data_IF_031599197996
#
_entry.id   IF_031599197996
#
_cell.length_a   1.000
_cell.length_b   1.000
_cell.length_c   1.000
_cell.angle_alpha   90.00
_cell.angle_beta   90.00
_cell.angle_gamma   90.00
#
_symmetry.space_group_name_H-M   'P 1'
#
loop_
_entity.id
_entity.type
_entity.pdbx_description
1 polymer ?
#
# COMPACT_ATOMS: atom_id res chain seq x y z
N UNK A 1 -18.39 -20.51 22.31
CA UNK A 1 -17.99 -19.52 23.10
C UNK A 1 -17.95 -19.44 24.56
N UNK A 2 -16.84 -20.48 25.12
CA UNK A 2 -16.63 -20.48 26.89
C UNK A 2 -17.01 -19.43 27.54
N UNK A 3 -17.18 -19.82 29.30
CA UNK A 3 -17.66 -18.93 30.04
C UNK A 3 -16.84 -17.95 29.86
N UNK A 4 -15.33 -17.77 30.33
CA UNK A 4 -14.08 -17.10 30.65
C UNK A 4 -14.22 -15.89 29.33
N UNK A 5 -13.77 -16.23 28.28
CA UNK A 5 -14.41 -15.61 27.13
C UNK A 5 -15.65 -14.51 27.46
N UNK A 6 -16.46 -15.09 27.66
CA UNK A 6 -18.06 -14.12 27.61
C UNK A 6 -17.74 -12.82 28.72
N UNK A 7 -16.85 -13.90 29.78
CA UNK A 7 -17.25 -12.51 31.09
C UNK A 7 -15.23 -11.44 30.49
N UNK A 8 -15.03 -11.61 29.91
CA UNK A 8 -13.86 -11.12 29.89
C UNK A 8 -14.12 -9.99 28.48
N UNK A 9 -15.20 -10.50 27.48
CA UNK A 9 -15.91 -9.57 26.53
C UNK A 9 -16.69 -8.51 27.23
N UNK A 10 -17.47 -9.15 28.36
CA UNK A 10 -18.46 -8.34 29.34
C UNK A 10 -17.59 -7.43 29.64
N UNK A 11 -16.65 -7.25 30.17
CA UNK A 11 -15.67 -6.19 30.90
C UNK A 11 -14.94 -5.70 29.64
N UNK A 12 -14.89 -5.76 28.55
CA UNK A 12 -14.17 -4.81 27.89
C UNK A 12 -15.54 -4.08 27.66
N UNK A 13 -16.46 -4.35 26.87
CA UNK A 13 -17.43 -3.61 27.07
C UNK A 13 -18.12 -2.36 27.50
N UNK A 14 -17.84 -2.45 29.18
CA UNK A 14 -18.37 -2.01 30.44
C UNK A 14 -16.75 -0.96 29.91
N UNK A 15 -15.77 -1.24 29.90
CA UNK A 15 -14.92 0.09 29.37
C UNK A 15 -15.25 0.55 28.90
N UNK A 16 -15.23 0.23 27.28
CA UNK A 16 -15.75 1.06 26.21
C UNK A 16 -16.84 2.37 26.60
N UNK A 17 -18.15 1.05 26.84
CA UNK A 17 -19.38 2.09 26.69
C UNK A 17 -20.05 2.58 28.00
N UNK A 18 -19.33 1.64 29.24
CA UNK A 18 -19.97 2.39 30.16
C UNK A 18 -20.93 1.16 30.60
N UNK A 19 -22.28 1.09 31.76
CA UNK A 19 -23.00 0.29 31.92
C UNK A 19 -24.23 0.77 31.27
N UNK A 20 -24.30 -0.47 30.07
CA UNK A 20 -25.61 -0.65 29.31
C UNK A 20 -25.30 0.31 27.94
N UNK A 21 -24.17 0.34 27.50
CA UNK A 21 -23.72 1.55 26.43
C UNK A 21 -23.36 0.48 25.09
N UNK A 22 -23.62 -0.74 25.06
CA UNK A 22 -24.21 -1.90 23.45
C UNK A 22 -25.10 -1.06 22.85
N UNK A 23 -25.05 -0.98 21.41
CA UNK A 23 -25.79 -1.11 20.07
C UNK A 23 -27.34 -1.67 20.92
N UNK A 24 -27.41 -2.58 21.59
CA UNK A 24 -28.68 -3.34 21.79
C UNK A 24 -29.70 -2.53 22.60
N UNK A 25 -28.79 -1.42 23.51
CA UNK A 25 -29.19 -0.84 24.58
C UNK A 25 -29.13 0.45 24.86
N UNK A 26 -28.86 0.61 23.10
CA UNK A 26 -29.17 2.67 22.53
C UNK A 26 -30.52 3.04 21.61
N UNK A 27 -31.42 3.19 22.21
CA UNK A 27 -32.84 2.85 21.44
C UNK A 27 -32.62 3.95 20.37
N UNK A 28 -32.08 5.10 20.20
CA UNK A 28 -31.78 6.06 19.15
C UNK A 28 -30.80 5.20 17.97
N UNK A 29 -29.61 4.67 18.44
CA UNK A 29 -28.73 4.11 17.31
C UNK A 29 -29.37 2.58 16.81
N UNK A 30 -30.13 2.06 17.99
CA UNK A 30 -31.35 1.09 16.60
C UNK A 30 -32.10 1.25 15.59
N UNK A 31 -32.89 2.52 15.89
CA UNK A 31 -33.69 3.25 15.15
C UNK A 31 -33.09 3.83 13.88
N UNK A 32 -31.97 3.83 13.85
CA UNK A 32 -30.90 4.45 13.37
C UNK A 32 -30.24 3.33 12.44
N UNK A 33 -30.21 2.23 13.06
CA UNK A 33 -29.88 0.86 12.21
C UNK A 33 -30.79 0.52 11.71
N UNK A 34 -32.48 0.36 11.93
CA UNK A 34 -33.36 -0.06 10.99
C UNK A 34 -33.51 0.72 10.47
N UNK A 35 -33.23 1.97 9.65
CA UNK A 35 -33.60 2.88 8.81
C UNK A 35 -32.61 2.95 7.70
N UNK A 36 -31.37 2.50 7.99
CA UNK A 36 -30.20 2.24 7.48
C UNK A 36 -30.17 0.67 6.35
N UNK A 37 -30.85 -0.20 7.47
CA UNK A 37 -31.38 -1.37 6.85
C UNK A 37 -32.91 -1.22 5.46
N UNK A 38 -33.63 -0.17 5.75
CA UNK A 38 -34.71 -0.09 5.17
C UNK A 38 -34.11 0.27 4.11
N UNK A 39 -33.07 1.62 3.81
CA UNK A 39 -32.43 1.64 2.55
C UNK A 39 -31.48 1.00 1.70
N UNK A 40 -31.09 -0.37 2.30
CA UNK A 40 -30.17 -0.93 1.92
C UNK A 40 -31.31 -2.18 1.21
N UNK A 41 -32.50 -2.92 1.66
CA UNK A 41 -33.33 -3.16 1.26
C UNK A 41 -34.14 -2.67 0.16
N UNK A 42 -34.18 -1.43 0.28
CA UNK A 42 -34.73 -0.17 -0.91
C UNK A 42 -33.91 -0.50 -2.40
N UNK A 43 -32.25 -0.27 -1.74
CA UNK A 43 -31.82 -0.22 -3.11
C UNK A 43 -30.93 -1.07 -3.69
N UNK A 44 -31.46 -2.38 -2.72
CA UNK A 44 -31.60 -3.42 -3.35
C UNK A 44 -32.71 -4.35 -5.05
N UNK A 45 -32.65 -4.38 -5.98
CA UNK A 45 -34.00 -4.31 -6.55
C UNK A 45 -34.03 -5.80 -6.50
N UNK A 46 -35.51 -5.77 -6.35
CA UNK A 46 -35.86 -7.43 -5.67
C UNK A 46 -35.22 -8.49 -6.90
N UNK A 47 -34.01 -9.88 -6.17
CA UNK A 47 -33.64 -10.96 -6.97
C UNK A 47 -34.78 -11.29 -7.44
N UNK A 48 -35.01 -12.52 -8.38
CA UNK A 48 -36.10 -12.96 -8.48
C UNK A 48 -36.17 -14.09 -8.03
N UNK A 49 -37.78 -14.11 -7.48
CA UNK A 49 -37.91 -15.36 -6.17
C UNK A 49 -37.18 -16.91 -7.21
N UNK A 50 -36.54 -16.79 -5.86
CA UNK A 50 -35.25 -18.27 -5.35
C UNK A 50 -36.50 -18.97 -5.52
N UNK A 51 -37.16 -20.16 -6.42
CA UNK A 51 -38.14 -21.11 -6.59
C UNK A 51 -37.73 -21.81 -5.24
N UNK A 52 -39.11 -22.22 -4.84
CA UNK A 52 -39.76 -22.44 -3.68
C UNK A 52 -38.44 -24.08 -3.85
N UNK A 53 -37.75 -24.09 -2.98
CA UNK A 53 -37.22 -25.20 -2.12
C UNK A 53 -38.67 -26.50 -1.67
N UNK A 54 -39.01 -26.99 -2.71
CA UNK A 54 -39.79 -27.67 -1.95
C UNK A 54 -39.52 -28.85 -1.55
N UNK A 55 -40.04 -29.28 -0.03
CA UNK A 55 -39.14 -30.40 0.67
C UNK A 55 -39.18 -31.54 -0.62
N UNK A 56 -38.45 -32.20 -0.84
CA UNK A 56 -38.13 -33.36 -1.33
C UNK A 56 -38.56 -34.46 -0.50
N UNK A 57 -39.71 -34.80 0.08
CA UNK A 57 -39.70 -35.76 0.51
C UNK A 57 -39.72 -37.28 0.05
N UNK A 58 -38.92 -37.83 0.89
CA UNK A 58 -38.03 -39.00 0.31
C UNK A 58 -39.51 -39.89 -1.02
N UNK A 59 -39.04 -40.32 -2.04
CA UNK A 59 -39.71 -41.39 -2.34
C UNK A 59 -38.75 -42.35 -3.55
N UNK A 60 -39.12 -43.73 -3.28
CA UNK A 60 -38.12 -44.52 -3.68
C UNK A 60 -37.33 -45.07 -4.77
N UNK A 61 -36.59 -45.05 -5.38
CA UNK A 61 -36.39 -45.28 -6.89
C UNK A 61 -35.16 -44.87 -7.51
N UNK A 62 -34.29 -44.54 -6.85
CA UNK A 62 -32.88 -44.73 -8.21
C UNK A 62 -32.06 -45.26 -8.34
N UNK A 63 -31.68 -45.94 -9.15
CA UNK A 63 -30.79 -47.23 -9.35
C UNK A 63 -29.43 -46.73 -8.95
N UNK A 64 -28.69 -47.52 -8.07
CA UNK A 64 -26.94 -47.84 -7.55
C UNK A 64 -26.56 -47.00 -8.40
N UNK A 65 -25.92 -45.89 -8.37
CA UNK A 65 -24.51 -45.92 -8.52
C UNK A 65 -23.12 -46.49 -9.02
N UNK A 66 -22.71 -46.66 -10.04
CA UNK A 66 -21.79 -47.79 -10.50
C UNK A 66 -20.56 -47.95 -9.29
N UNK A 67 -19.98 -49.06 -8.52
CA UNK A 67 -19.33 -49.65 -8.19
C UNK A 67 -17.91 -49.21 -8.58
N UNK A 68 -17.47 -48.35 -8.19
CA UNK A 68 -15.92 -48.11 -8.68
C UNK A 68 -14.78 -48.36 -7.93
N UNK A 69 -14.62 -49.98 -8.15
CA UNK A 69 -13.56 -51.05 -7.67
C UNK A 69 -12.40 -49.93 -6.91
N UNK A 70 -12.27 -50.15 -5.77
CA UNK A 70 -10.69 -49.23 -4.86
C UNK A 70 -9.68 -50.19 -5.44
N UNK A 71 -9.05 -49.79 -6.44
CA UNK A 71 -8.01 -49.80 -6.22
C UNK A 71 -6.75 -49.11 -5.98
N UNK A 72 -6.05 -48.88 -4.94
CA UNK A 72 -5.09 -48.43 -4.25
C UNK A 72 -3.96 -48.47 -4.71
N UNK A 73 -3.18 -47.35 -5.40
CA UNK A 73 -1.75 -47.40 -5.86
C UNK A 73 -1.13 -46.37 -5.30
N UNK A 74 -0.36 -46.00 -3.77
CA UNK A 74 0.18 -45.73 -3.31
C UNK A 74 0.99 -44.70 -4.74
N UNK A 75 1.15 -43.08 -4.60
CA UNK A 75 2.06 -42.57 -5.16
C UNK A 75 3.60 -42.36 -4.42
N UNK A 76 4.24 -43.62 -5.57
CA UNK A 76 5.70 -43.40 -5.52
C UNK A 76 6.12 -41.93 -5.58
N UNK A 77 6.67 -40.98 -4.13
CA UNK A 77 7.33 -39.93 -4.24
C UNK A 77 8.67 -40.28 -5.14
N UNK A 78 9.02 -39.27 -6.00
CA UNK A 78 10.24 -38.92 -7.11
C UNK A 78 11.25 -38.80 -5.90
N UNK A 79 12.37 -39.10 -6.19
CA UNK A 79 13.56 -38.42 -5.34
C UNK A 79 13.73 -36.87 -6.23
N UNK A 80 14.11 -36.08 -5.13
CA UNK A 80 14.85 -34.97 -5.54
C UNK A 80 16.03 -34.75 -6.17
N UNK A 81 15.95 -34.16 -7.67
CA UNK A 81 17.34 -34.18 -8.03
C UNK A 81 18.54 -33.13 -7.05
N UNK A 82 19.98 -33.47 -7.24
CA UNK A 82 20.86 -33.19 -6.52
C UNK A 82 21.15 -31.54 -7.09
N UNK A 83 21.77 -30.45 -6.38
CA UNK A 83 22.06 -28.97 -6.33
C UNK A 83 22.72 -29.21 -7.44
N UNK A 84 23.39 -28.79 -8.67
CA UNK A 84 24.12 -28.34 -9.39
C UNK A 84 25.16 -27.43 -8.87
N UNK A 85 26.73 -27.66 -8.83
CA UNK A 85 27.29 -27.23 -8.19
C UNK A 85 27.87 -25.53 -8.46
N UNK A 86 28.38 -24.63 -7.75
CA UNK A 86 28.70 -23.05 -7.75
C UNK A 86 30.08 -23.51 -8.68
N UNK A 87 29.76 -22.85 -9.43
CA UNK A 87 31.71 -22.75 -10.58
C UNK A 87 31.50 -21.26 -10.69
N UNK A 88 32.04 -20.34 -9.89
CA UNK A 88 32.32 -19.20 -10.50
C UNK A 88 33.09 -18.87 -11.97
N UNK A 89 32.60 -17.76 -12.62
CA UNK A 89 33.48 -17.55 -13.56
C UNK A 89 33.47 -15.69 -13.43
N UNK A 90 34.40 -15.18 -13.57
CA UNK A 90 34.98 -14.09 -13.69
C UNK A 90 35.50 -14.26 -15.05
N UNK A 91 35.00 -13.11 -15.84
CA UNK A 91 35.50 -13.11 -17.08
C UNK A 91 35.12 -11.48 -17.46
N UNK A 92 35.50 -10.42 -17.27
CA UNK A 92 36.92 -9.53 -18.28
C UNK A 92 35.54 -9.48 -19.52
N UNK A 93 35.52 -8.13 -19.61
CA UNK A 93 35.66 -6.91 -20.57
C UNK A 93 35.90 -7.42 -22.09
N UNK A 94 35.11 -6.99 -23.00
CA UNK A 94 35.30 -6.13 -24.21
C UNK A 94 34.65 -5.34 -24.38
N UNK A 95 35.13 -3.92 -25.24
CA UNK A 95 34.78 -2.94 -25.82
C UNK A 95 34.50 -3.53 -26.75
N UNK A 96 33.43 -2.72 -27.78
CA UNK A 96 33.45 -2.59 -29.16
C UNK A 96 32.95 -0.98 -29.33
N UNK A 97 33.89 -0.17 -29.64
CA UNK A 97 33.75 1.18 -30.61
C UNK A 97 33.73 0.89 -32.12
N UNK A 98 32.64 1.48 -32.68
CA UNK A 98 32.71 1.94 -34.42
C UNK A 98 31.26 2.89 -33.99
N UNK A 99 31.55 4.12 -34.56
CA UNK A 99 32.41 4.59 -34.39
C UNK A 99 31.55 6.40 -35.30
N UNK A 100 32.18 6.75 -36.15
CA UNK A 100 31.70 8.23 -36.50
C UNK A 100 32.48 9.78 -35.97
N UNK A 101 33.69 9.72 -36.88
CA UNK A 101 34.03 11.28 -36.49
C UNK A 101 33.37 12.26 -38.16
N UNK A 102 33.02 12.95 -37.47
CA UNK A 102 32.55 14.17 -38.09
C UNK A 102 32.87 15.88 -37.51
N UNK A 103 34.27 16.09 -38.11
CA UNK A 103 34.69 17.74 -37.20
C UNK A 103 34.40 18.84 -38.24
N UNK A 104 33.54 19.61 -38.21
CA UNK A 104 33.84 21.28 -38.87
C UNK A 104 33.83 22.07 -37.98
N UNK A 105 34.49 22.78 -37.42
CA UNK A 105 34.71 23.94 -36.68
C UNK A 105 34.23 25.06 -36.81
N UNK A 106 34.27 25.39 -35.23
CA UNK A 106 34.14 27.50 -35.39
C UNK A 106 32.96 28.42 -35.70
N UNK A 107 32.54 28.83 -34.30
CA UNK A 107 32.45 30.58 -34.20
C UNK A 107 32.51 30.76 -32.54
N UNK A 108 32.74 31.49 -31.87
CA UNK A 108 32.99 31.45 -30.53
C UNK A 108 31.89 32.17 -29.85
N UNK A 109 31.39 32.71 -29.28
CA UNK A 109 30.63 33.09 -28.47
C UNK A 109 30.78 33.49 -26.73
N UNK A 110 31.30 34.33 -26.30
CA UNK A 110 31.97 34.76 -25.02
C UNK A 110 30.32 34.96 -23.92
N UNK A 111 30.95 35.13 -22.44
CA UNK A 111 29.60 35.06 -21.64
C UNK A 111 28.63 33.98 -21.26
N UNK A 112 28.42 33.03 -20.38
CA UNK A 112 28.02 33.52 -19.10
C UNK A 112 28.60 32.06 -18.05
N UNK A 113 28.71 31.97 -17.04
CA UNK A 113 29.20 31.03 -16.14
C UNK A 113 27.35 30.59 -16.22
N UNK A 114 26.97 29.74 -16.45
CA UNK A 114 26.08 28.80 -16.25
C UNK A 114 25.73 28.50 -14.45
N UNK A 115 25.68 29.34 -13.68
CA UNK A 115 25.05 28.75 -12.53
C UNK A 115 24.04 28.01 -12.88
N UNK A 116 24.73 26.39 -12.73
CA UNK A 116 23.68 25.19 -12.79
C UNK A 116 23.11 25.96 -11.22
N UNK A 117 22.20 26.48 -11.15
CA UNK A 117 20.77 26.39 -9.69
C UNK A 117 20.77 24.72 -10.39
N UNK A 118 21.61 23.96 -9.38
CA UNK A 118 21.00 22.82 -8.96
C UNK A 118 20.16 22.82 -8.08
N UNK A 119 18.56 22.74 -8.21
CA UNK A 119 17.73 22.54 -7.38
C UNK A 119 18.05 21.34 -7.06
N UNK A 120 17.67 21.17 -5.54
CA UNK A 120 18.25 19.84 -4.83
C UNK A 120 17.30 18.58 -5.36
N UNK A 121 17.79 18.07 -6.84
CA UNK A 121 16.84 17.03 -6.94
C UNK A 121 17.95 16.20 -6.81
N UNK A 122 17.13 15.29 -5.30
CA UNK A 122 17.14 13.98 -5.05
C UNK A 122 18.39 13.62 -5.33
N UNK A 123 19.72 13.45 -4.97
CA UNK A 123 21.03 12.89 -5.41
C UNK A 123 21.77 12.74 -4.51
N UNK A 124 21.25 12.78 -3.06
CA UNK A 124 22.48 12.48 -1.85
C UNK A 124 22.29 11.36 -0.90
N UNK A 125 22.51 10.41 -1.05
CA UNK A 125 22.51 9.49 -0.28
C UNK A 125 23.28 9.92 1.03
N UNK A 126 23.23 10.63 1.32
CA UNK A 126 23.63 10.79 3.18
C UNK A 126 22.88 9.92 3.77
N UNK A 127 23.76 8.64 4.18
CA UNK A 127 23.33 7.75 5.23
C UNK A 127 21.74 8.68 6.55
N UNK A 128 20.81 8.63 6.22
CA UNK A 128 19.75 9.33 6.79
C UNK A 128 19.54 8.47 7.73
N UNK A 129 20.05 9.30 8.90
CA UNK A 129 19.77 8.46 10.88
C UNK A 129 18.48 8.61 10.96
N UNK A 130 18.18 7.37 12.04
CA UNK A 130 16.70 7.63 12.23
C UNK A 130 16.24 8.52 13.17
N UNK A 131 16.99 9.83 13.75
CA UNK A 131 17.05 10.48 13.77
C UNK A 131 16.32 11.77 12.53
N UNK A 132 16.71 12.04 11.76
CA UNK A 132 16.50 12.65 10.46
C UNK A 132 15.14 12.31 9.76
N UNK A 133 14.95 11.44 9.86
CA UNK A 133 14.02 11.00 9.03
C UNK A 133 12.36 11.36 10.20
N UNK A 134 12.74 10.84 11.22
CA UNK A 134 11.73 11.35 12.73
C UNK A 134 11.68 13.19 12.71
N UNK A 135 12.29 13.16 12.33
CA UNK A 135 12.48 15.19 12.55
C UNK A 135 11.57 15.46 11.25
N UNK A 136 12.66 14.70 9.64
CA UNK A 136 11.37 15.22 8.43
C UNK A 136 9.93 14.93 8.81
N UNK A 137 9.91 13.87 9.23
CA UNK A 137 8.80 13.60 9.26
C UNK A 137 7.72 14.20 10.35
N UNK A 138 8.39 14.33 11.05
CA UNK A 138 8.00 15.51 12.37
C UNK A 138 7.74 16.91 11.89
N UNK A 139 8.07 17.72 11.12
CA UNK A 139 8.30 18.52 10.93
C UNK A 139 7.29 19.07 9.73
N UNK A 140 7.18 18.09 8.90
CA UNK A 140 6.16 17.84 7.68
C UNK A 140 4.55 18.34 8.60
N UNK A 141 4.57 17.31 9.09
CA UNK A 141 3.52 16.76 9.89
C UNK A 141 2.87 17.77 10.98
N UNK A 142 3.61 18.44 11.71
CA UNK A 142 3.66 19.08 12.66
C UNK A 142 3.47 20.87 12.32
N UNK A 143 3.23 21.10 10.79
CA UNK A 143 3.15 22.07 10.08
C UNK A 143 1.76 22.54 10.26
N UNK A 144 1.80 24.01 10.57
CA UNK A 144 0.27 24.36 11.53
C UNK A 144 -0.54 24.38 10.51
N UNK A 145 -0.24 24.27 9.14
CA UNK A 145 -1.45 24.10 8.30
C UNK A 145 -1.41 22.68 7.77
N UNK A 146 -1.20 21.95 8.18
CA UNK A 146 -1.16 20.31 8.00
C UNK A 146 -2.46 19.97 8.15
N UNK A 147 -3.23 18.73 7.45
CA UNK A 147 -4.39 18.65 7.78
C UNK A 147 -4.21 17.11 6.66
N UNK A 148 -5.08 16.63 7.84
CA UNK A 148 -5.64 14.86 7.46
C UNK A 148 -6.17 14.74 6.66
N UNK A 149 -6.11 14.18 5.27
CA UNK A 149 -7.22 14.20 4.33
C UNK A 149 -8.19 13.34 4.66
N UNK A 150 -7.28 12.07 4.53
CA UNK A 150 -8.38 10.47 5.29
C UNK A 150 -6.90 9.41 5.69
N UNK A 151 -7.50 8.55 6.05
CA UNK A 151 -6.69 7.30 6.51
C UNK A 151 -7.05 6.23 5.60
N UNK A 152 -5.70 5.47 5.68
CA UNK A 152 -5.67 4.34 4.52
C UNK A 152 -5.75 3.13 5.48
N UNK A 153 -6.64 2.05 5.91
CA UNK A 153 -6.43 1.26 7.04
C UNK A 153 -5.44 -0.02 5.84
N UNK A 154 -4.34 -0.74 6.34
CA UNK A 154 -3.53 -1.63 6.24
C UNK A 154 -4.01 -2.88 6.09
N UNK A 155 -5.54 -3.24 6.83
CA UNK A 155 -5.89 -4.48 7.85
C UNK A 155 -6.19 -5.54 6.65
N UNK A 156 -6.12 -5.35 5.01
CA UNK A 156 -6.42 -5.71 4.12
C UNK A 156 -8.10 -5.56 3.51
N UNK A 157 -8.11 -5.09 4.91
CA UNK A 157 -10.15 -4.91 4.49
C UNK A 157 -10.72 -4.07 3.00
N UNK A 158 -9.83 -3.02 2.72
CA UNK A 158 -9.51 -2.38 1.66
C UNK A 158 -9.60 -3.10 0.08
N UNK A 159 -8.53 -3.49 0.00
CA UNK A 159 -8.05 -4.39 -1.21
C UNK A 159 -9.22 -5.22 -1.87
N UNK A 160 -10.38 -5.61 -1.24
CA UNK A 160 -11.47 -6.36 -1.78
C UNK A 160 -11.69 -5.39 -1.99
N UNK A 161 -12.46 -3.97 -1.79
CA UNK A 161 -13.46 -3.40 -1.75
C UNK A 161 -13.13 -2.83 -2.78
N UNK A 162 -12.31 -2.09 -3.68
CA UNK A 162 -11.77 -1.44 -4.85
C UNK A 162 -11.61 -1.81 -6.05
N UNK A 163 -11.53 -3.69 -5.90
CA UNK A 163 -11.54 -4.61 -6.97
C UNK A 163 -10.30 -4.09 -7.91
N UNK A 164 -9.50 -4.24 -7.58
CA UNK A 164 -8.54 -3.59 -8.28
C UNK A 164 -6.94 -4.88 -8.13
N UNK A 165 -7.40 -5.69 -8.83
CA UNK A 165 -6.29 -7.47 -8.69
C UNK A 165 -6.61 -7.18 -10.25
N UNK A 166 -6.48 -5.99 -10.85
CA UNK A 166 -5.34 -6.85 -12.04
C UNK A 166 -4.18 -7.15 -11.60
N UNK A 167 -3.18 -7.67 -11.93
CA UNK A 167 -1.74 -7.91 -12.28
C UNK A 167 -1.16 -6.91 -12.57
N UNK A 168 -1.30 -6.18 -10.93
CA UNK A 168 0.04 -4.90 -10.99
C UNK A 168 1.14 -5.42 -10.79
N UNK A 169 2.02 -4.56 -11.95
CA UNK A 169 3.44 -4.89 -11.90
C UNK A 169 4.01 -4.26 -10.51
N UNK A 170 4.72 -4.78 -9.58
CA UNK A 170 5.35 -3.98 -8.48
C UNK A 170 6.69 -2.91 -8.99
N UNK A 171 6.45 -1.95 -8.15
CA UNK A 171 7.54 -1.06 -8.90
C UNK A 171 9.03 -1.17 -7.83
N UNK A 172 9.98 -0.61 -8.32
CA UNK A 172 11.02 -0.88 -8.04
C UNK A 172 11.42 -0.17 -6.62
N UNK A 173 11.53 -0.51 -5.89
CA UNK A 173 12.29 -0.17 -4.46
C UNK A 173 13.45 0.93 -4.91
N UNK A 174 13.05 2.00 -4.12
CA UNK A 174 14.62 2.92 -3.37
C UNK A 174 15.84 2.75 -4.16
N UNK A 175 16.47 2.67 -4.35
CA UNK A 175 18.34 2.12 -4.36
C UNK A 175 18.27 1.24 -5.09
N UNK A 176 17.03 0.61 -5.84
CA UNK A 176 17.11 -0.65 -6.46
C UNK A 176 17.05 -1.75 -5.44
N UNK A 177 16.54 -1.95 -4.48
CA UNK A 177 16.56 -2.64 -3.29
C UNK A 177 15.93 -4.01 -3.88
N UNK A 178 15.70 -5.04 -3.45
CA UNK A 178 14.86 -6.66 -3.69
C UNK A 178 14.19 -6.31 -2.75
N UNK A 179 12.79 -7.00 -3.08
CA UNK A 179 11.80 -6.91 -2.42
C UNK A 179 11.40 -8.46 -1.53
N UNK A 180 11.63 -8.43 -0.53
CA UNK A 180 10.94 -9.66 0.77
C UNK A 180 9.40 -10.10 0.22
N UNK A 181 8.77 -8.65 0.38
CA UNK A 181 7.50 -8.56 -0.26
C UNK A 181 7.06 -7.32 -0.94
N UNK A 182 6.28 -6.93 -1.67
CA UNK A 182 5.82 -6.05 -2.18
C UNK A 182 4.09 -5.94 -2.17
N UNK A 183 3.35 -4.99 -2.09
CA UNK A 183 1.89 -5.22 -2.04
C UNK A 183 1.12 -4.10 -1.87
N UNK A 184 0.01 -3.74 -2.81
CA UNK A 184 -0.40 -2.60 -3.10
C UNK A 184 -1.48 -1.85 -2.23
N UNK A 185 -1.33 -0.69 -1.58
CA UNK A 185 -2.39 -0.39 -0.80
C UNK A 185 -3.00 0.43 -1.02
N UNK A 186 -3.65 1.26 -2.55
CA UNK A 186 -4.66 1.75 -3.07
C UNK A 186 -4.16 2.74 -4.20
N UNK A 187 -5.04 3.58 -5.09
CA UNK A 187 -5.32 4.76 -5.37
C UNK A 187 -5.50 5.66 -4.94
N UNK A 188 -4.34 6.89 -5.18
CA UNK A 188 -4.67 8.05 -4.48
C UNK A 188 -4.20 8.93 -5.57
N UNK A 189 -4.91 10.10 -5.78
CA UNK A 189 -4.24 11.52 -6.51
C UNK A 189 -3.48 10.85 -7.96
N UNK A 190 -4.19 9.99 -8.83
CA UNK A 190 -3.83 9.73 -9.55
C UNK A 190 -2.27 8.82 -9.86
N UNK A 191 -1.75 8.25 -8.60
CA UNK A 191 -0.84 7.25 -8.31
C UNK A 191 -1.25 6.06 -7.57
N UNK A 192 -0.38 5.61 -7.35
CA UNK A 192 -0.66 3.65 -6.91
C UNK A 192 0.34 4.12 -5.83
N UNK A 193 -0.10 3.51 -4.58
CA UNK A 193 0.52 3.54 -3.60
C UNK A 193 0.88 1.80 -3.45
N UNK A 194 2.20 2.04 -2.84
CA UNK A 194 2.96 0.61 -2.76
C UNK A 194 3.22 0.28 -1.00
N UNK A 195 3.04 -0.61 -0.15
CA UNK A 195 3.76 -1.13 0.71
C UNK A 195 4.66 -2.44 0.43
N UNK A 196 6.15 -2.14 0.95
CA UNK A 196 6.77 -3.48 0.74
C UNK A 196 7.77 -3.43 2.08
N UNK A 197 8.37 -4.51 2.17
CA UNK A 197 9.88 -5.08 2.88
C UNK A 197 10.81 -5.35 2.08
N UNK A 198 11.79 -4.72 2.07
CA UNK A 198 13.13 -5.11 1.21
C UNK A 198 14.22 -6.03 1.87
N UNK A 199 14.69 -6.02 3.01
CA UNK A 199 15.10 -6.42 4.18
C UNK A 199 14.71 -7.09 4.91
N UNK A 200 14.92 -8.01 6.45
CA UNK A 200 14.49 -8.64 7.25
C UNK A 200 14.27 -7.00 8.54
N UNK A 201 14.48 -6.17 8.49
CA UNK A 201 14.57 -5.06 9.42
C UNK A 201 13.87 -3.62 8.85
N UNK A 202 13.76 -3.86 7.18
CA UNK A 202 13.44 -2.85 6.39
C UNK A 202 12.36 -2.44 5.67
N UNK A 203 11.56 -1.43 5.98
CA UNK A 203 10.69 -1.36 5.41
C UNK A 203 9.99 -0.51 4.57
N UNK A 204 9.48 -0.30 3.49
CA UNK A 204 9.62 0.61 2.10
C UNK A 204 7.69 1.08 1.99
N UNK A 205 8.10 2.41 2.07
CA UNK A 205 6.58 3.18 1.04
C UNK A 205 6.90 3.90 0.06
N UNK A 206 6.44 3.31 -1.18
CA UNK A 206 6.35 3.74 -2.55
C UNK A 206 4.97 4.58 -2.58
N UNK A 207 5.18 5.31 -3.97
CA UNK A 207 3.81 5.89 -4.57
C UNK A 207 4.30 5.98 -5.95
N UNK A 208 3.97 4.85 -6.79
CA UNK A 208 3.82 5.30 -8.52
C UNK A 208 3.14 6.40 -9.20
N UNK A 209 3.53 7.84 -9.61
CA UNK A 209 3.07 8.67 -10.45
C UNK A 209 2.97 8.08 -11.71
N UNK A 210 2.33 9.31 -12.31
CA UNK A 210 2.86 9.27 -13.94
C UNK A 210 4.05 10.17 -14.05
N UNK A 211 4.36 10.75 -13.06
CA UNK A 211 5.69 11.98 -13.54
C UNK A 211 6.79 10.93 -12.59
N UNK A 212 6.65 9.61 -12.37
CA UNK A 212 8.03 8.72 -11.69
C UNK A 212 7.49 7.97 -10.56
N UNK A 213 7.97 7.40 -9.69
CA UNK A 213 8.69 6.68 -8.60
C UNK A 213 9.26 7.57 -7.52
N UNK A 214 8.18 7.43 -6.34
CA UNK A 214 8.91 8.18 -5.30
C UNK A 214 8.89 6.84 -4.15
N UNK A 215 9.68 7.31 -3.51
CA UNK A 215 9.48 6.22 -2.13
C UNK A 215 10.81 6.45 -1.21
N UNK A 216 10.46 6.23 0.10
CA UNK A 216 11.06 5.68 1.19
C UNK A 216 11.36 4.52 1.42
N UNK A 217 12.47 4.21 1.81
CA UNK A 217 12.78 2.57 2.69
C UNK A 217 13.88 3.18 3.92
N UNK A 218 12.85 2.77 5.37
CA UNK A 218 13.60 2.87 6.47
C UNK A 218 13.81 1.51 7.30
N UNK A 219 14.80 1.39 8.50
CA UNK A 219 14.20 0.27 9.60
C UNK A 219 13.21 0.53 10.07
N UNK A 220 13.12 -0.77 10.56
CA UNK A 220 11.58 -1.15 11.34
C UNK A 220 11.18 -0.13 12.78
N UNK A 221 12.43 0.36 13.31
CA UNK A 221 12.67 0.62 14.15
C UNK A 221 12.47 2.49 13.90
N UNK A 222 12.45 2.94 12.96
CA UNK A 222 12.16 4.03 11.99
C UNK A 222 10.90 4.62 12.33
N UNK A 223 9.94 2.84 11.55
CA UNK A 223 8.85 3.06 11.24
C UNK A 223 8.23 3.07 12.74
N UNK A 224 8.43 2.21 13.77
CA UNK A 224 7.77 2.09 15.45
C UNK A 224 7.78 3.60 15.74
N UNK A 225 9.23 4.43 15.34
CA UNK A 225 9.46 6.03 15.69
C UNK A 225 8.21 6.94 14.70
N UNK A 226 7.64 6.35 13.82
CA UNK A 226 6.71 7.18 12.53
C UNK A 226 7.49 7.65 11.69
N UNK A 227 8.73 7.58 11.62
CA UNK A 227 9.25 8.48 10.46
C UNK A 227 8.76 8.28 9.11
N UNK A 228 8.55 6.78 8.82
CA UNK A 228 7.93 6.79 7.19
C UNK A 228 6.88 7.28 6.48
N UNK A 229 7.56 8.11 5.74
CA UNK A 229 6.69 9.37 5.14
C UNK A 229 7.17 9.44 3.94
N UNK A 230 6.36 9.56 2.83
CA UNK A 230 6.40 10.11 1.28
C UNK A 230 5.84 11.22 0.84
N UNK A 231 6.72 12.14 0.82
CA UNK A 231 5.76 13.69 0.23
C UNK A 231 6.16 13.67 -1.13
N UNK A 232 4.69 14.13 -1.52
CA UNK A 232 4.42 14.16 -3.18
C UNK A 232 4.14 16.02 -3.44
N UNK A 233 4.61 16.69 -3.98
CA UNK A 233 4.71 17.92 -4.02
C UNK A 233 3.96 18.41 -5.06
N UNK A 234 2.81 19.04 -4.83
CA UNK A 234 2.14 19.34 -5.83
C UNK A 234 2.24 19.60 -7.80
N UNK A 235 3.46 19.46 -7.91
CA UNK A 235 3.45 19.73 -9.42
C UNK A 235 4.17 18.31 -9.75
N UNK A 236 3.88 17.45 -9.10
CA UNK A 236 3.72 16.05 -9.52
C UNK A 236 3.12 15.01 -9.50
N UNK A 237 1.31 15.97 -8.83
CA UNK A 237 0.15 15.69 -9.07
C UNK A 237 -0.64 16.24 -10.07
N UNK A 238 -1.21 15.75 -11.27
CA UNK A 238 -2.17 16.16 -11.74
C UNK A 238 -2.96 17.08 -11.55
N UNK A 239 -3.34 18.27 -12.37
CA UNK A 239 -4.33 19.14 -11.36
C UNK A 239 -5.68 18.90 -10.93
N UNK A 240 -6.72 17.68 -12.27
CA UNK A 240 -7.76 17.40 -11.81
C UNK A 240 -7.67 16.29 -11.45
N UNK A 241 -6.50 15.91 -10.53
CA UNK A 241 -6.08 14.24 -9.15
C UNK A 241 -5.82 15.79 -8.33
N UNK A 242 -5.62 16.67 -7.91
CA UNK A 242 -4.99 17.47 -6.16
C UNK A 242 -6.52 17.46 -5.64
N UNK A 243 -6.13 17.20 -4.44
CA UNK A 243 -7.34 17.28 -2.87
C UNK A 243 -7.79 18.39 -3.20
N UNK A 244 -9.20 19.18 -2.72
CA UNK A 244 -9.50 20.45 -3.04
C UNK A 244 -8.80 21.37 -2.27
N UNK A 245 -8.37 22.67 -2.31
CA UNK A 245 -7.81 23.50 -1.24
C UNK A 245 -6.11 23.25 -1.48
N UNK A 246 -5.84 22.74 -2.40
CA UNK A 246 -3.99 22.06 -2.64
C UNK A 246 -3.75 23.53 -3.60
N UNK A 247 -2.67 24.23 -3.25
CA UNK A 247 -1.97 25.25 -4.09
C UNK A 247 -0.50 24.53 -4.18
N UNK A 248 -0.19 25.66 -5.46
CA UNK A 248 1.02 24.56 -6.20
C UNK A 248 2.11 24.64 -4.88
N UNK A 249 2.31 25.43 -3.60
CA UNK A 249 3.89 25.35 -2.80
C UNK A 249 3.03 24.26 -1.56
N UNK A 250 2.20 23.12 -2.13
CA UNK A 250 1.42 22.17 -0.99
C UNK A 250 2.07 21.22 -1.27
N UNK A 251 1.89 20.24 -0.34
CA UNK A 251 2.65 18.62 -0.81
C UNK A 251 1.56 17.98 -0.24
N UNK A 252 1.27 16.54 -0.83
CA UNK A 252 0.77 15.46 0.26
C UNK A 252 1.78 14.26 0.46
N UNK A 253 1.35 14.40 1.71
CA UNK A 253 2.32 13.08 2.46
C UNK A 253 1.83 12.13 2.62
N UNK A 254 2.41 10.95 2.09
CA UNK A 254 1.58 9.00 3.07
C UNK A 254 2.74 8.98 3.82
N UNK A 255 1.63 8.69 5.05
CA UNK A 255 2.90 8.58 6.41
C UNK A 255 2.32 7.17 7.02
N UNK A 256 3.24 6.26 7.25
CA UNK A 256 2.90 5.06 7.33
C UNK A 256 3.07 4.90 8.90
N UNK A 257 2.08 4.84 9.89
CA UNK A 257 2.09 4.72 10.85
C UNK A 257 2.36 3.71 11.56
N UNK A 258 2.93 3.04 12.69
CA UNK A 258 3.09 2.02 13.39
C UNK A 258 2.03 1.35 14.03
N UNK A 259 0.78 2.41 14.07
CA UNK A 259 -0.53 1.55 14.00
C UNK A 259 -0.97 0.73 12.94
N UNK A 260 -0.11 0.24 11.99
CA UNK A 260 -0.70 -0.24 10.69
C UNK A 260 -1.93 0.58 9.35
N UNK A 261 -1.32 2.03 9.91
CA UNK A 261 -2.43 2.85 8.59
C UNK A 261 -1.37 3.68 8.01
N UNK A 262 -2.04 3.98 6.95
CA UNK A 262 -1.28 5.38 6.35
C UNK A 262 -2.30 6.06 6.42
N UNK A 263 -1.53 7.37 7.00
CA UNK A 263 -2.11 8.92 7.08
C UNK A 263 -1.64 9.59 5.73
N UNK A 264 -2.96 10.29 4.86
CA UNK A 264 -2.47 10.67 4.02
C UNK A 264 -2.98 12.29 4.26
N UNK A 265 -1.92 13.02 3.99
CA UNK A 265 -1.62 14.77 4.72
C UNK A 265 -1.61 15.39 3.74
N UNK A 266 -2.11 16.86 3.67
CA UNK A 266 -1.93 17.93 2.96
C UNK A 266 -1.31 18.85 3.92
N UNK A 267 -0.07 19.54 3.47
CA UNK A 267 0.60 20.03 4.42
C UNK A 267 1.41 21.11 3.60
N UNK A 268 2.08 22.34 3.45
CA UNK A 268 2.97 22.56 2.91
C UNK A 268 4.22 22.25 2.58
N UNK A 269 4.96 22.88 1.54
CA UNK A 269 6.06 22.20 1.12
C UNK A 269 7.15 22.46 2.38
N UNK A 270 7.88 21.52 2.61
CA UNK A 270 8.79 22.08 3.71
C UNK A 270 9.90 22.92 2.54
N UNK A 271 10.40 23.99 3.71
CA UNK A 271 11.40 25.05 3.06
C UNK A 271 12.69 24.31 2.65
N UNK A 272 13.42 23.97 1.75
CA UNK A 272 14.82 23.81 1.87
C UNK A 272 15.38 24.44 2.58
N UNK A 273 15.93 23.56 3.46
CA UNK A 273 17.29 24.19 4.61
C UNK A 273 18.13 24.89 3.37
N UNK A 274 18.36 25.89 4.48
CA UNK A 274 19.46 26.84 3.58
C UNK A 274 20.93 25.70 3.94
#
# INVERSE_FOLDING_TARGET
>A
MDAASRRELDALRRRAWGAGGGLDDDPAAQARLAELEAESRAESPGGPPTPDVTAVTAAPGMPDPPTVDAEDPHPQRPAPPAPPRRTGHRARLAAALVGGAAAVTLAGVLLAPLLGDTLPGADHTELRTIEDAVRDATMFLDAPEAVTLFTVPLDGRLSDITGNTATLIPPALPDDRDSEWITPAGRYYSGQLWRARADTDELCLVVELAAGTRGTCLPEEAHRRNALLVVIPASDIPVDARPEGMTETDAVGFWWRADDNVEVVLAPLPAAAP
#
